data_IF_832782813520
#
_entry.id   IF_832782813520
#
_cell.length_a   1.000
_cell.length_b   1.000
_cell.length_c   1.000
_cell.angle_alpha   90.00
_cell.angle_beta   90.00
_cell.angle_gamma   90.00
#
_symmetry.space_group_name_H-M   'P 1'
#
loop_
_entity.id
_entity.type
_entity.pdbx_description
1 polymer ?
#
# COMPACT_ATOMS: atom_id res chain seq x y z
N UNK A 1 6.35 -9.63 -5.98
CA UNK A 1 5.45 -8.30 -5.94
C UNK A 1 6.29 -7.92 -4.58
N UNK A 2 5.95 -6.27 -4.19
CA UNK A 2 6.25 -5.44 -3.20
C UNK A 2 5.19 -5.40 -2.16
N UNK A 3 5.36 -5.12 -1.13
CA UNK A 3 4.22 -5.12 -0.16
C UNK A 3 4.52 -3.74 0.71
N UNK A 4 3.58 -2.66 1.16
CA UNK A 4 3.89 -2.30 2.12
C UNK A 4 2.87 -1.71 3.08
N UNK A 5 3.62 -1.58 4.58
CA UNK A 5 2.67 -1.46 5.46
C UNK A 5 2.76 -0.45 6.00
N UNK A 6 1.87 0.18 6.22
CA UNK A 6 2.53 1.97 7.36
C UNK A 6 1.30 1.86 8.66
N UNK A 7 1.60 1.90 9.62
CA UNK A 7 0.84 2.25 11.07
C UNK A 7 1.26 3.58 11.54
N UNK A 8 0.05 4.55 10.65
CA UNK A 8 0.58 6.06 10.38
C UNK A 8 0.18 6.43 11.82
N UNK A 9 -0.20 6.15 12.73
CA UNK A 9 -0.66 6.42 14.38
C UNK A 9 0.07 5.65 15.46
N UNK A 10 1.05 4.71 14.92
CA UNK A 10 1.69 3.94 15.88
C UNK A 10 0.87 3.03 16.89
N UNK A 11 -0.31 2.88 16.71
CA UNK A 11 -1.22 2.56 17.36
C UNK A 11 -1.18 0.35 17.32
N UNK A 12 -0.82 -0.08 16.65
CA UNK A 12 -0.31 -1.22 16.50
C UNK A 12 -1.87 -2.04 15.68
N UNK A 13 -2.43 -1.53 15.75
CA UNK A 13 -4.08 -1.94 15.91
C UNK A 13 -5.23 -1.23 14.63
N UNK A 14 -3.94 -0.59 13.55
CA UNK A 14 -4.64 -0.23 12.21
C UNK A 14 -3.88 0.23 11.95
N UNK A 15 -4.11 0.63 10.11
CA UNK A 15 -3.05 0.29 8.89
C UNK A 15 -3.02 0.28 7.76
N UNK A 16 -2.06 0.99 6.98
CA UNK A 16 -2.73 1.22 5.15
C UNK A 16 -1.68 0.17 4.55
N UNK A 17 -2.65 -0.78 4.03
CA UNK A 17 -1.93 -2.07 3.22
C UNK A 17 -1.62 -1.84 1.67
N UNK A 18 -0.41 -1.71 1.00
CA UNK A 18 -0.83 -1.56 -0.81
C UNK A 18 0.26 -2.65 -0.76
N UNK A 19 -0.15 -3.29 -2.10
CA UNK A 19 0.29 -4.02 -2.93
C UNK A 19 0.93 -3.37 -4.25
N UNK A 20 2.18 -4.19 -4.82
CA UNK A 20 2.52 -3.93 -6.56
C UNK A 20 2.85 -4.64 -6.68
N UNK A 21 2.73 -5.29 -7.85
CA UNK A 21 4.02 -5.97 -8.55
C UNK A 21 4.61 -5.45 -9.94
N UNK A 22 5.43 -6.37 -9.99
CA UNK A 22 6.53 -5.92 -11.28
C UNK A 22 5.44 -5.31 -12.33
N UNK A 23 4.63 -5.45 -13.01
CA UNK A 23 3.78 -5.25 -13.78
C UNK A 23 2.71 -3.53 -14.05
N UNK A 24 2.84 -3.22 -11.93
CA UNK A 24 2.45 -1.78 -11.96
C UNK A 24 0.81 -2.28 -11.73
N UNK A 25 0.51 -3.63 -11.55
CA UNK A 25 -0.84 -3.77 -10.44
C UNK A 25 -0.52 -3.18 -9.53
N UNK A 26 -1.97 -2.28 -8.96
CA UNK A 26 -2.01 -1.72 -7.43
C UNK A 26 -3.20 -1.92 -6.58
N UNK A 27 -3.02 -2.36 -5.58
CA UNK A 27 -4.03 -2.83 -4.26
C UNK A 27 -3.62 -1.68 -3.35
N UNK A 28 -4.60 -1.46 -2.73
CA UNK A 28 -4.64 -1.03 -1.44
C UNK A 28 -5.78 -1.69 -0.57
N UNK A 29 -5.54 -1.57 0.47
CA UNK A 29 -6.79 -1.80 2.13
C UNK A 29 -6.40 -1.64 3.10
N UNK A 30 -7.30 -1.17 3.92
CA UNK A 30 -7.46 -0.63 5.50
C UNK A 30 -6.84 -2.04 6.39
N UNK A 31 -6.17 -2.31 7.44
CA UNK A 31 -5.78 -3.22 8.43
C UNK A 31 -6.99 -2.52 9.63
N UNK A 32 -7.77 -3.55 10.31
CA UNK A 32 -9.01 -3.43 10.49
C UNK A 32 -8.71 -4.33 11.71
N UNK A 33 -9.57 -3.84 13.15
CA UNK A 33 -9.73 -5.18 13.83
C UNK A 33 -8.39 -5.66 14.45
N UNK A 34 -7.45 -4.58 14.60
CA UNK A 34 -6.36 -4.59 15.78
C UNK A 34 -5.47 -5.54 15.05
N UNK A 35 -5.74 -5.66 13.90
CA UNK A 35 -4.60 -6.73 12.69
C UNK A 35 -4.99 -7.50 11.96
N UNK A 36 -6.85 -8.27 12.44
CA UNK A 36 -6.76 -9.97 11.96
C UNK A 36 -7.67 -9.55 11.20
N UNK A 37 -7.67 -8.48 10.20
CA UNK A 37 -8.47 -8.10 9.02
C UNK A 37 -8.40 -7.21 8.31
N UNK A 38 -8.15 -7.38 6.88
CA UNK A 38 -8.26 -6.44 6.14
C UNK A 38 -9.45 -5.40 5.33
N UNK A 39 -10.12 -4.28 5.20
CA UNK A 39 -11.14 -4.15 4.26
C UNK A 39 -10.38 -3.74 3.03
N UNK A 40 -10.64 -4.30 2.04
CA UNK A 40 -10.42 -4.38 0.33
C UNK A 40 -10.99 -3.45 -0.41
N UNK A 41 -12.45 -2.59 0.77
CA UNK A 41 -13.26 -1.50 -0.66
C UNK A 41 -12.68 -0.59 -0.26
N UNK A 42 -11.35 -0.64 0.54
CA UNK A 42 -10.85 0.80 0.92
C UNK A 42 -9.75 1.21 -0.44
N UNK A 43 -10.60 2.08 -1.13
CA UNK A 43 -9.91 2.66 -2.31
C UNK A 43 -9.33 4.08 -2.44
N UNK A 44 -8.19 4.15 -2.35
CA UNK A 44 -7.58 5.74 -2.21
C UNK A 44 -6.69 6.01 -3.17
N UNK A 45 -6.53 7.07 -3.26
CA UNK A 45 -6.00 7.92 -5.00
C UNK A 45 -4.40 8.07 -4.45
N UNK A 46 -3.77 7.05 -4.75
CA UNK A 46 -2.18 7.58 -4.80
C UNK A 46 -1.35 6.96 -6.35
N UNK A 47 -0.19 7.15 -6.55
CA UNK A 47 0.42 7.09 -8.01
C UNK A 47 1.85 5.78 -7.33
N UNK A 48 1.85 4.97 -8.16
CA UNK A 48 2.88 4.26 -8.80
C UNK A 48 3.72 3.88 -10.13
N UNK A 49 4.97 4.12 -10.39
CA UNK A 49 5.48 3.68 -11.51
C UNK A 49 6.31 2.23 -10.99
N UNK A 50 6.30 1.60 -12.36
CA UNK A 50 7.15 0.37 -12.21
C UNK A 50 8.05 0.43 -13.88
N UNK A 51 9.65 -0.15 -13.30
CA UNK A 51 9.88 -0.68 -14.57
C UNK A 51 11.28 -1.70 -14.41
N UNK A 52 10.24 -2.60 -15.48
CA UNK A 52 11.24 -4.19 -15.40
C UNK A 52 12.61 -3.89 -16.37
N UNK A 53 13.73 -4.20 -15.57
CA UNK A 53 14.62 -4.19 -16.33
C UNK A 53 15.43 -5.96 -17.03
N UNK A 54 16.47 -5.93 -17.25
CA UNK A 54 16.79 -7.35 -17.65
C UNK A 54 17.10 -8.13 -16.36
N UNK A 55 17.84 -7.75 -15.12
CA UNK A 55 18.02 -8.20 -14.24
C UNK A 55 17.21 -8.18 -13.25
N UNK A 56 16.26 -7.34 -13.25
CA UNK A 56 15.84 -6.73 -11.93
C UNK A 56 14.37 -5.89 -12.05
N UNK A 57 13.45 -5.24 -11.24
CA UNK A 57 12.47 -4.28 -11.54
C UNK A 57 12.85 -3.08 -10.58
N UNK A 58 12.27 -2.01 -10.65
CA UNK A 58 12.14 -1.34 -10.03
C UNK A 58 10.79 -0.75 -9.33
N UNK A 59 10.65 0.34 -8.50
CA UNK A 59 9.38 0.48 -8.62
C UNK A 59 9.08 2.14 -7.51
N UNK A 60 8.34 3.11 -7.54
CA UNK A 60 8.73 4.32 -7.01
C UNK A 60 6.97 4.13 -6.86
N UNK A 61 6.72 4.95 -5.70
CA UNK A 61 5.38 4.91 -5.19
C UNK A 61 5.34 6.52 -4.56
N UNK A 62 4.08 7.44 -5.04
CA UNK A 62 3.81 8.36 -4.07
C UNK A 62 2.37 8.27 -3.38
N UNK A 63 2.10 8.04 -1.90
CA UNK A 63 1.42 8.34 -1.28
C UNK A 63 1.08 9.40 -0.37
N UNK A 64 -0.06 10.54 -1.05
CA UNK A 64 -0.59 11.71 -0.33
C UNK A 64 -0.78 11.94 1.20
N UNK A 65 0.31 11.71 2.17
CA UNK A 65 -0.44 11.74 3.54
C UNK A 65 -2.22 12.50 3.42
N UNK A 66 -2.66 12.70 2.60
CA UNK A 66 -4.51 12.96 2.81
C UNK A 66 -5.17 11.74 2.62
N UNK A 67 -4.58 10.70 1.97
CA UNK A 67 -4.74 9.38 2.12
C UNK A 67 -4.78 8.47 3.63
N UNK A 68 -3.32 9.17 3.99
CA UNK A 68 -3.38 8.27 5.60
C UNK A 68 -3.58 8.51 6.39
N UNK A 69 -4.89 9.20 6.34
CA UNK A 69 -5.92 9.63 8.06
C UNK A 69 -6.67 8.76 7.94
N UNK A 70 -7.75 8.83 9.04
CA UNK A 70 -8.79 7.96 9.73
C UNK A 70 -8.46 6.86 9.00
#
# INVERSE_FOLDING_TARGET
NVFILLDTYNDRRSGFFFRINSLGAMQDSKVINGGDSMNRDWDIVWECRTKVNENNWVLEVAIPFSQLRF
#
